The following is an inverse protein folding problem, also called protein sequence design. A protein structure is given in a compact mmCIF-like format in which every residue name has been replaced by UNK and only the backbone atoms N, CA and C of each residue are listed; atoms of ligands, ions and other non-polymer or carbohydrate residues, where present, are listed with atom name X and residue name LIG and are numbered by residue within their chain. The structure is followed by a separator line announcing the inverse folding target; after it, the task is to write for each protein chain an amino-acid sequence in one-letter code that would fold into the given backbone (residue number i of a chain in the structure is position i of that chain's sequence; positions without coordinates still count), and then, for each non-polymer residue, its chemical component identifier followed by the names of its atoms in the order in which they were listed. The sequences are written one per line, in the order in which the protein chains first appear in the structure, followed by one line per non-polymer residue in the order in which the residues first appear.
data_IF_560306372305
#
_entry.id   IF_560306372305
#
_cell.length_a   1.000
_cell.length_b   1.000
_cell.length_c   1.000
_cell.angle_alpha   90.00
_cell.angle_beta   90.00
_cell.angle_gamma   90.00
#
_symmetry.space_group_name_H-M   'P 1'
#
loop_
_entity.id
_entity.type
_entity.pdbx_description
1 polymer ?
#
# COMPACT_ATOMS: atom_id res chain seq x y z
N UNK A 1 -9.41 39.62 -3.34
CA UNK A 1 -9.39 38.71 -4.80
C UNK A 1 -8.98 37.37 -3.92
N UNK A 2 -9.47 36.43 -3.12
CA UNK A 2 -8.97 35.72 -2.23
C UNK A 2 -8.81 34.50 -3.02
N UNK A 3 -7.76 34.33 -4.19
CA UNK A 3 -7.57 32.56 -5.25
C UNK A 3 -7.65 31.86 -4.35
N UNK A 4 -7.28 31.90 -2.73
CA UNK A 4 -7.36 30.39 -1.81
C UNK A 4 -8.19 29.81 -0.77
N UNK A 5 -9.09 30.06 -1.46
CA UNK A 5 -10.53 29.18 -1.01
C UNK A 5 -10.81 27.91 -1.54
N UNK A 6 -9.71 27.50 -2.54
CA UNK A 6 -10.47 26.54 -3.87
C UNK A 6 -9.54 25.69 -3.00
N UNK A 7 -10.04 24.27 -2.56
CA UNK A 7 -9.22 23.39 -2.60
C UNK A 7 -8.51 22.78 -3.49
N UNK A 8 -7.18 21.91 -3.12
CA UNK A 8 -6.61 21.59 -4.25
C UNK A 8 -6.69 19.86 -4.27
N UNK A 9 -6.96 20.13 -5.76
CA UNK A 9 -6.98 18.23 -5.79
C UNK A 9 -5.69 16.98 -5.52
N UNK A 10 -5.67 16.26 -5.68
CA UNK A 10 -4.56 15.35 -6.01
C UNK A 10 -3.62 15.73 -6.97
N UNK A 11 -4.34 15.90 -8.15
CA UNK A 11 -4.07 16.08 -9.40
C UNK A 11 -2.76 17.29 -9.17
N UNK A 12 -3.51 18.64 -9.06
CA UNK A 12 -2.85 19.77 -8.77
C UNK A 12 -1.75 19.88 -7.41
N UNK A 13 -1.72 18.46 -6.82
CA UNK A 13 -0.58 18.85 -5.85
C UNK A 13 0.42 18.14 -6.24
N UNK A 14 0.24 17.01 -6.87
CA UNK A 14 1.45 16.42 -7.95
C UNK A 14 2.02 17.43 -9.16
N UNK A 15 1.23 18.15 -9.56
CA UNK A 15 1.56 18.87 -10.71
C UNK A 15 2.82 19.68 -9.57
N UNK A 16 2.26 20.52 -8.65
CA UNK A 16 3.02 21.14 -7.32
C UNK A 16 4.23 20.65 -7.11
N UNK A 17 4.02 19.19 -6.51
CA UNK A 17 5.22 18.05 -6.19
C UNK A 17 5.92 17.49 -7.01
N UNK A 18 5.76 17.91 -8.10
CA UNK A 18 6.31 17.03 -9.67
C UNK A 18 7.91 17.48 -9.70
N UNK A 19 8.68 16.18 -9.40
CA UNK A 19 10.41 16.06 -9.55
C UNK A 19 10.84 15.90 -7.98
N UNK A 20 9.79 15.69 -6.81
CA UNK A 20 10.02 15.82 -5.47
C UNK A 20 9.57 14.02 -4.68
N UNK A 21 8.45 14.23 -5.81
CA UNK A 21 7.37 12.65 -5.26
C UNK A 21 6.66 12.34 -6.26
N UNK A 22 6.87 11.05 -6.57
CA UNK A 22 5.59 10.63 -7.41
C UNK A 22 4.36 10.12 -7.21
N UNK A 23 3.17 10.11 -7.81
CA UNK A 23 1.70 9.51 -7.66
C UNK A 23 1.73 8.39 -6.53
N UNK A 24 2.44 7.30 -6.57
CA UNK A 24 2.72 5.71 -6.14
C UNK A 24 2.86 6.57 -4.99
N UNK A 25 4.08 7.03 -4.82
CA UNK A 25 5.05 7.35 -3.44
C UNK A 25 3.91 8.07 -2.00
N UNK A 26 3.33 9.21 -3.14
CA UNK A 26 2.45 10.39 -2.12
C UNK A 26 1.14 9.48 -1.50
N UNK A 27 0.69 8.94 -2.78
CA UNK A 27 -0.75 7.83 -2.47
C UNK A 27 -0.27 6.92 -1.06
N UNK A 28 1.12 6.26 -0.98
CA UNK A 28 1.70 5.52 -0.12
C UNK A 28 1.87 6.16 1.06
N UNK A 29 1.83 7.69 1.14
CA UNK A 29 2.74 8.38 2.41
C UNK A 29 0.69 8.95 2.77
N UNK A 30 -0.10 8.94 2.49
CA UNK A 30 -1.08 9.72 2.26
C UNK A 30 -2.06 8.15 2.75
N UNK A 31 -1.64 7.32 2.93
CA UNK A 31 -2.50 5.78 3.25
C UNK A 31 -1.65 5.53 4.54
N UNK A 32 -0.30 6.11 4.60
CA UNK A 32 0.57 5.67 5.92
C UNK A 32 0.38 6.69 7.04
N UNK A 33 0.22 7.89 6.75
CA UNK A 33 0.24 8.91 7.80
C UNK A 33 -1.13 9.82 7.45
N UNK A 34 -2.68 9.19 7.54
CA UNK A 34 -3.19 9.98 7.27
C UNK A 34 -3.85 11.43 7.94
N UNK A 35 -2.92 11.72 9.21
CA UNK A 35 -3.18 12.34 10.25
C UNK A 35 -1.37 12.88 10.41
N UNK A 36 -1.28 14.40 10.66
CA UNK A 36 0.28 14.65 11.20
C UNK A 36 -0.31 15.50 12.43
N UNK A 37 0.60 15.90 13.44
CA UNK A 37 0.37 16.52 15.20
C UNK A 37 -1.33 16.35 14.87
N UNK A 38 -2.02 15.50 15.62
CA UNK A 38 -3.32 15.34 15.07
C UNK A 38 -4.30 15.59 14.02
N UNK A 39 -4.20 16.14 13.50
CA UNK A 39 -4.68 16.74 12.28
C UNK A 39 -4.73 16.17 10.93
N UNK A 40 -5.86 16.39 10.04
CA UNK A 40 -5.78 15.21 8.86
C UNK A 40 -4.87 15.89 7.81
N UNK A 41 -4.00 15.24 7.20
CA UNK A 41 -3.17 15.82 6.16
C UNK A 41 -4.13 15.52 4.70
N UNK A 42 -5.11 15.13 4.52
CA UNK A 42 -5.65 15.14 3.39
C UNK A 42 -7.57 15.13 3.45
N UNK A 43 -8.23 15.39 2.65
CA UNK A 43 -9.79 15.09 3.16
C UNK A 43 -10.14 14.40 2.06
N UNK A 44 -11.69 13.87 2.14
CA UNK A 44 -12.61 13.07 1.01
C UNK A 44 -13.24 13.87 0.58
N UNK A 45 -13.09 14.22 -0.22
CA UNK A 45 -14.74 14.45 -0.98
C UNK A 45 -15.28 13.75 -2.02
N UNK A 46 -16.57 12.44 -1.33
CA UNK A 46 -17.09 11.55 -1.91
C UNK A 46 -15.44 10.29 -2.81
N UNK A 47 -15.42 10.39 -3.73
CA UNK A 47 -13.85 9.08 -4.27
C UNK A 47 -12.63 9.94 -4.34
N UNK A 48 -12.89 11.71 -4.26
CA UNK A 48 -12.13 12.77 -4.33
C UNK A 48 -10.88 13.09 -3.24
N UNK A 49 -10.17 13.26 -3.35
CA UNK A 49 -8.96 13.30 -2.56
C UNK A 49 -8.67 14.42 -2.69
N UNK A 50 -8.93 15.63 -1.85
CA UNK A 50 -8.26 17.02 -1.48
C UNK A 50 -8.26 17.77 -0.12
N UNK A 51 -7.13 18.81 -0.36
CA UNK A 51 -6.44 19.35 -0.05
C UNK A 51 -6.45 20.84 0.30
N UNK A 52 -7.19 20.90 1.26
CA UNK A 52 -6.35 22.60 2.09
C UNK A 52 -5.56 23.43 2.31
N UNK A 53 -5.80 24.66 2.38
CA UNK A 53 -4.12 24.98 2.59
C UNK A 53 -3.25 24.73 3.66
N UNK A 54 -3.89 24.30 5.08
CA UNK A 54 -3.46 23.66 6.03
C UNK A 54 -2.89 22.36 6.21
N UNK A 55 -4.23 21.73 5.63
CA UNK A 55 -3.74 20.19 5.42
C UNK A 55 -2.58 20.27 4.08
N UNK A 56 -2.54 21.04 2.90
CA UNK A 56 -1.48 20.87 1.98
C UNK A 56 -0.06 21.33 3.23
N UNK A 57 -0.37 22.13 3.46
CA UNK A 57 1.06 22.90 4.76
C UNK A 57 1.45 21.40 5.98
N UNK A 58 0.73 20.73 6.28
CA UNK A 58 0.69 19.22 6.83
C UNK A 58 1.41 18.48 6.21
N UNK A 59 0.79 18.56 4.84
CA UNK A 59 1.51 17.15 4.24
C UNK A 59 2.94 17.68 3.63
N UNK A 60 3.51 18.95 3.53
CA UNK A 60 4.79 19.44 2.87
C UNK A 60 5.61 18.97 4.64
N UNK A 61 5.15 19.45 5.29
CA UNK A 61 6.17 19.34 6.74
C UNK A 61 6.47 17.71 7.07
N UNK A 62 5.22 16.44 6.42
CA UNK A 62 5.32 15.42 6.61
C UNK A 62 6.06 14.53 5.47
N UNK A 63 7.02 15.36 4.65
CA UNK A 63 7.66 15.14 3.56
C UNK A 63 9.24 15.72 3.67
N UNK A 64 8.37 16.47 4.41
CA UNK A 64 10.45 17.49 4.69
C UNK A 64 11.21 16.77 5.71
N UNK A 65 10.49 15.88 6.50
CA UNK A 65 11.19 15.14 7.75
C UNK A 65 11.43 14.09 6.78
N UNK A 66 13.09 14.50 7.19
CA UNK A 66 13.60 12.92 6.59
C UNK A 66 14.06 11.60 7.05
N UNK A 67 12.59 11.24 6.72
CA UNK A 67 12.51 9.51 7.17
C UNK A 67 13.44 8.98 7.11
N UNK A 68 14.06 9.21 8.66
CA UNK A 68 14.93 8.76 9.35
C UNK A 68 14.72 7.46 10.10
N UNK A 69 13.24 6.93 9.23
CA UNK A 69 12.39 6.01 10.57
C UNK A 69 11.72 4.58 9.33
N UNK A 70 11.73 4.92 8.08
CA UNK A 70 10.84 3.99 7.45
C UNK A 70 11.61 2.66 7.04
N UNK A 71 12.89 2.34 7.52
CA UNK A 71 13.13 1.21 7.71
C UNK A 71 12.30 -0.15 8.80
N UNK A 72 11.36 1.06 9.23
CA UNK A 72 10.28 -0.19 10.05
C UNK A 72 8.79 0.10 10.60
N UNK A 73 8.25 0.37 8.95
CA UNK A 73 7.06 -0.80 8.87
C UNK A 73 8.17 -2.14 8.88
N UNK A 74 8.27 -2.99 9.66
CA UNK A 74 7.25 -4.00 10.19
C UNK A 74 6.14 -4.61 9.21
N UNK A 75 7.56 -5.42 8.38
CA UNK A 75 6.81 -6.41 7.98
C UNK A 75 6.62 -6.84 9.20
N UNK A 76 5.54 -7.77 9.43
CA UNK A 76 5.35 -8.66 10.52
C UNK A 76 5.82 -9.47 9.07
N UNK A 77 7.15 -10.09 9.60
CA UNK A 77 7.44 -11.00 8.94
C UNK A 77 7.06 -12.40 9.91
N UNK A 78 5.76 -12.55 10.11
CA UNK A 78 5.49 -14.06 9.89
C UNK A 78 6.60 -14.41 8.81
N UNK A 79 7.14 -14.54 9.12
CA UNK A 79 8.07 -16.15 8.45
C UNK A 79 6.56 -16.85 8.36
N UNK A 80 5.90 -16.99 7.38
CA UNK A 80 5.46 -18.71 7.23
C UNK A 80 6.30 -19.37 8.68
N UNK A 81 5.72 -19.73 9.57
CA UNK A 81 5.93 -20.83 10.93
C UNK A 81 6.96 -21.87 9.68
N UNK A 82 8.17 -22.17 9.49
CA UNK A 82 8.77 -23.47 8.71
C UNK A 82 7.71 -24.65 8.47
N UNK A 83 7.24 -24.72 7.55
CA UNK A 83 6.17 -25.57 7.64
C UNK A 83 6.93 -26.86 8.04
N UNK A 84 6.43 -27.68 9.32
CA UNK A 84 7.13 -28.60 9.39
C UNK A 84 7.26 -29.55 8.81
N UNK A 85 8.48 -30.42 9.24
CA UNK A 85 8.94 -31.04 8.35
C UNK A 85 7.44 -32.09 7.93
N UNK A 86 6.35 -32.30 8.51
CA UNK A 86 5.20 -33.34 8.22
C UNK A 86 3.96 -32.44 7.71
N UNK A 87 3.79 -31.22 7.54
CA UNK A 87 3.28 -30.29 6.75
C UNK A 87 3.84 -30.54 5.32
N UNK A 88 5.01 -30.70 5.21
CA UNK A 88 5.74 -30.59 3.68
C UNK A 88 5.05 -31.78 3.35
N UNK A 89 5.31 -32.85 4.36
CA UNK A 89 5.30 -34.54 3.88
C UNK A 89 3.92 -34.45 3.55
N UNK A 90 3.40 -34.55 4.14
CA UNK A 90 1.46 -34.33 3.79
C UNK A 90 0.92 -33.59 2.60
N UNK A 91 1.02 -32.42 2.20
CA UNK A 91 1.71 -31.67 1.07
C UNK A 91 1.93 -32.72 -0.17
N UNK A 92 3.62 -33.53 0.01
CA UNK A 92 3.73 -34.12 -0.94
C UNK A 92 2.99 -35.81 -1.38
N UNK A 93 2.33 -36.18 -0.42
CA UNK A 93 1.85 -37.27 -0.41
C UNK A 93 0.44 -36.86 -1.32
N UNK A 94 -0.19 -35.72 -0.61
CA UNK A 94 -1.18 -35.14 -1.09
C UNK A 94 -1.52 -34.95 -2.84
N UNK A 95 -0.04 -34.79 -3.69
CA UNK A 95 0.37 -33.79 -4.88
C UNK A 95 0.31 -35.31 -5.59
N UNK A 96 1.01 -36.41 -4.78
CA UNK A 96 1.03 -37.57 -5.41
C UNK A 96 -0.36 -38.59 -5.67
N UNK A 97 -0.94 -38.25 -4.55
CA UNK A 97 -2.61 -38.75 -5.02
C UNK A 97 -3.35 -38.13 -5.85
N UNK A 98 -3.20 -37.01 -6.48
CA UNK A 98 -3.77 -36.43 -7.31
C UNK A 98 -3.21 -36.58 -8.66
N UNK A 99 -1.76 -37.12 -8.97
CA UNK A 99 -1.28 -37.37 -10.04
C UNK A 99 -1.66 -38.94 -10.65
N UNK A 100 -1.93 -39.85 -9.48
CA UNK A 100 -2.32 -41.12 -10.54
C UNK A 100 -3.99 -41.47 -10.23
N UNK A 101 -5.07 -39.99 -9.92
CA UNK A 101 -6.05 -40.02 -10.89
C UNK A 101 -6.48 -39.50 -12.12
N UNK A 102 -4.88 -38.92 -12.57
CA UNK A 102 -5.29 -38.48 -14.03
C UNK A 102 -4.55 -39.42 -15.03
N UNK A 103 -3.50 -40.19 -14.29
CA UNK A 103 -2.92 -41.46 -15.41
C UNK A 103 -4.31 -42.68 -15.47
N UNK A 104 -5.15 -42.52 -15.02
CA UNK A 104 -6.10 -43.65 -15.37
C UNK A 104 -7.35 -43.59 -16.40
N UNK A 105 -7.22 -42.56 -16.98
CA UNK A 105 -8.04 -42.75 -18.33
C UNK A 105 -8.23 -43.70 -19.52
N UNK A 106 -8.62 -45.35 -18.86
CA UNK A 106 -8.08 -46.11 -20.14
C UNK A 106 -8.83 -45.79 -21.41
N UNK A 107 -8.19 -45.70 -22.48
CA UNK A 107 -8.29 -45.09 -24.17
C UNK A 107 -9.01 -46.67 -24.09
N UNK A 108 -10.06 -46.79 -24.11
CA UNK A 108 -11.16 -47.46 -24.89
C UNK A 108 -10.94 -48.06 -26.20
N UNK A 109 -10.62 -48.87 -27.12
CA UNK A 109 -10.46 -48.91 -28.34
C UNK A 109 -11.72 -49.25 -28.75
#
# INVERSE_FOLDING_TARGET
MDEFEKPLTLQEVLERLKGLIGRTKLLSHLSAYPTYNGEPTHRRWGSRIIFYRDDYQRLLASLERPSASLSKRERITHAPPLPSAEKAYLRAMKLLAKKNTKARRPTKR
#
